data_IF_101474698924
#
_entry.id   IF_101474698924
#
_cell.length_a   1.000
_cell.length_b   1.000
_cell.length_c   1.000
_cell.angle_alpha   90.00
_cell.angle_beta   90.00
_cell.angle_gamma   90.00
#
_symmetry.space_group_name_H-M   'P 1'
#
loop_
_entity.id
_entity.type
_entity.pdbx_description
1 polymer ?
#
# COMPACT_ATOMS: atom_id res chain seq x y z
N UNK A 1 8.27 17.02 6.20
CA UNK A 1 8.46 15.52 6.68
C UNK A 1 8.26 14.64 5.06
N UNK A 2 9.37 14.12 4.13
CA UNK A 2 8.83 13.76 2.91
C UNK A 2 8.25 12.22 3.63
N UNK A 3 7.10 12.00 2.38
CA UNK A 3 6.46 10.85 2.65
C UNK A 3 6.34 10.46 0.94
N UNK A 4 6.13 9.34 0.76
CA UNK A 4 5.99 8.39 -0.39
C UNK A 4 4.55 7.76 -0.50
N UNK A 5 3.57 7.98 -1.17
CA UNK A 5 2.45 7.46 -1.19
C UNK A 5 2.45 6.32 -2.39
N UNK A 6 2.16 5.20 -1.63
CA UNK A 6 2.19 3.97 -2.92
C UNK A 6 0.75 3.30 -2.60
N UNK A 7 0.52 3.35 -3.85
CA UNK A 7 -1.14 2.81 -4.53
C UNK A 7 -0.58 1.29 -4.92
N UNK A 8 -1.00 0.28 -4.66
CA UNK A 8 -1.19 -1.17 -4.85
C UNK A 8 -2.38 -2.10 -4.87
N UNK A 9 -2.26 -2.79 -5.98
CA UNK A 9 -3.41 -3.67 -5.96
C UNK A 9 -3.08 -5.27 -5.84
N UNK A 10 -3.42 -6.32 -5.09
CA UNK A 10 -4.00 -7.60 -4.86
C UNK A 10 -5.41 -8.23 -5.09
N UNK A 11 -5.11 -9.34 -6.25
CA UNK A 11 -6.73 -10.13 -6.23
C UNK A 11 -6.80 -10.57 -4.68
N UNK A 12 -7.91 -11.25 -4.58
CA UNK A 12 -8.87 -11.53 -3.38
C UNK A 12 -8.20 -12.51 -2.68
N UNK A 13 -7.87 -13.05 -4.12
CA UNK A 13 -7.12 -14.17 -3.77
C UNK A 13 -5.74 -14.51 -3.15
N UNK A 14 -5.51 -13.74 -3.15
CA UNK A 14 -4.02 -14.13 -3.55
C UNK A 14 -3.93 -12.72 -1.50
N UNK A 15 -4.87 -12.78 -1.24
CA UNK A 15 -4.39 -12.31 0.14
C UNK A 15 -4.87 -13.09 1.50
N UNK A 16 -4.50 -13.76 1.99
CA UNK A 16 -4.88 -15.10 2.71
C UNK A 16 -5.41 -14.56 4.55
N UNK A 17 -5.47 -13.59 4.63
CA UNK A 17 -5.48 -12.97 5.95
C UNK A 17 -6.25 -11.55 5.79
N UNK A 18 -7.36 -11.50 5.03
CA UNK A 18 -8.01 -10.47 4.90
C UNK A 18 -8.52 -9.53 6.47
N UNK A 19 -8.26 -8.35 6.58
CA UNK A 19 -8.57 -7.72 7.44
C UNK A 19 -9.58 -6.49 7.41
N UNK A 20 -11.20 -6.89 8.11
CA UNK A 20 -11.95 -5.74 8.05
C UNK A 20 -11.31 -4.34 8.65
N UNK A 21 -12.02 -3.27 8.40
CA UNK A 21 -11.66 -2.23 8.56
C UNK A 21 -10.74 -0.66 7.41
N UNK A 22 -10.57 0.40 8.26
CA UNK A 22 -10.22 1.15 7.41
C UNK A 22 -8.77 1.41 7.08
N UNK A 23 -8.16 0.38 7.81
CA UNK A 23 -6.57 0.00 7.64
C UNK A 23 -5.54 -0.27 9.07
N UNK A 24 -4.54 -0.31 8.68
CA UNK A 24 -3.42 -0.33 9.83
C UNK A 24 -2.25 0.73 10.14
N UNK A 25 -1.99 0.87 11.55
CA UNK A 25 -1.13 1.75 11.59
C UNK A 25 0.46 1.09 11.61
N UNK A 26 1.63 1.27 11.52
CA UNK A 26 2.71 0.30 11.90
C UNK A 26 3.34 1.30 13.37
N UNK A 27 3.23 1.13 14.44
CA UNK A 27 4.42 1.70 15.80
C UNK A 27 5.60 1.66 15.63
N UNK A 28 6.40 2.39 15.54
CA UNK A 28 7.80 2.69 15.22
C UNK A 28 8.62 1.24 15.66
N UNK A 29 8.21 1.02 16.94
CA UNK A 29 9.12 -0.07 17.28
C UNK A 29 8.84 -1.37 16.52
N UNK A 30 7.99 -1.49 15.25
CA UNK A 30 8.15 -2.32 14.76
C UNK A 30 8.79 -2.69 13.37
N UNK A 31 10.08 -1.48 13.34
CA UNK A 31 11.07 -1.27 12.48
C UNK A 31 12.12 -2.25 12.82
N UNK A 32 12.02 -3.44 13.92
CA UNK A 32 12.73 -4.21 14.30
C UNK A 32 12.50 -5.88 13.86
N UNK A 33 10.72 -5.46 13.81
CA UNK A 33 10.21 -6.95 13.03
C UNK A 33 9.81 -7.00 11.76
N UNK A 34 11.00 -5.79 11.31
CA UNK A 34 10.49 -5.88 9.43
C UNK A 34 9.55 -5.06 8.72
N UNK A 35 8.74 -4.26 9.73
CA UNK A 35 7.78 -3.55 9.20
C UNK A 35 8.73 -2.05 8.53
N UNK A 36 8.46 -1.34 7.88
CA UNK A 36 9.32 -0.01 7.29
C UNK A 36 8.26 1.02 7.36
N UNK A 37 7.26 0.10 7.24
CA UNK A 37 6.42 1.66 6.48
C UNK A 37 5.06 1.89 7.39
N UNK A 38 4.81 3.27 7.18
CA UNK A 38 4.18 3.79 8.35
C UNK A 38 2.58 3.39 8.63
N UNK A 39 2.21 2.91 7.74
CA UNK A 39 0.57 2.48 7.54
C UNK A 39 0.08 2.13 6.57
N UNK A 40 -0.70 1.44 6.09
CA UNK A 40 -1.70 1.45 4.95
C UNK A 40 -3.20 1.19 5.19
N UNK A 41 -3.72 2.30 4.31
CA UNK A 41 -5.52 1.81 4.57
C UNK A 41 -6.15 0.83 3.16
N UNK A 42 -7.21 0.64 3.87
CA UNK A 42 -7.46 -0.72 2.97
C UNK A 42 -8.63 0.07 1.78
N UNK A 43 -8.18 0.83 1.01
CA UNK A 43 -9.05 1.81 -0.02
C UNK A 43 -10.16 1.02 -0.49
N UNK A 44 -10.07 0.00 -1.34
CA UNK A 44 -11.32 -0.81 -1.72
C UNK A 44 -12.46 -1.24 -0.66
N UNK A 45 -12.24 -1.49 0.59
CA UNK A 45 -13.02 -1.72 1.79
C UNK A 45 -13.65 -0.38 2.38
N UNK A 46 -12.73 0.71 2.25
CA UNK A 46 -13.37 1.93 2.58
C UNK A 46 -14.52 2.42 1.41
N UNK A 47 -14.03 2.48 0.26
CA UNK A 47 -14.41 2.98 -0.75
C UNK A 47 -14.67 1.90 -1.87
N UNK A 48 -15.56 1.26 -1.75
CA UNK A 48 -15.68 -0.53 -2.69
C UNK A 48 -15.39 -0.12 -4.37
N UNK A 49 -16.14 1.43 -4.68
CA UNK A 49 -16.14 1.60 -6.38
C UNK A 49 -14.53 2.11 -6.78
N UNK A 50 -13.75 1.91 -5.92
CA UNK A 50 -12.52 2.40 -6.33
C UNK A 50 -12.03 1.20 -6.91
N UNK A 51 -12.25 0.30 -6.51
CA UNK A 51 -11.50 -1.13 -7.31
C UNK A 51 -12.33 -2.05 -7.98
N UNK A 52 -12.01 -2.84 -8.93
CA UNK A 52 -12.96 -4.18 -9.17
C UNK A 52 -13.20 -5.04 -8.27
N UNK A 53 -14.08 -5.62 -8.43
CA UNK A 53 -14.72 -6.65 -7.11
C UNK A 53 -13.69 -7.76 -6.57
N UNK A 54 -13.13 -7.79 -7.48
CA UNK A 54 -12.03 -9.18 -7.65
C UNK A 54 -10.93 -8.51 -6.71
N UNK A 55 -10.63 -7.64 -6.51
CA UNK A 55 -9.11 -6.89 -6.19
C UNK A 55 -9.70 -6.35 -5.02
N UNK A 56 -8.42 -6.52 -4.41
CA UNK A 56 -8.40 -4.91 -3.08
C UNK A 56 -6.86 -4.12 -3.59
N UNK A 57 -7.41 -2.57 -3.43
CA UNK A 57 -6.86 -1.51 -3.10
C UNK A 57 -5.97 -0.98 -2.11
N UNK A 58 -4.67 -0.83 -1.94
CA UNK A 58 -4.05 -0.65 -0.38
C UNK A 58 -3.71 0.63 -1.12
N UNK A 59 -3.06 1.89 0.00
CA UNK A 59 -2.58 3.10 0.03
C UNK A 59 -1.83 2.98 1.39
N UNK A 60 -0.37 3.00 0.95
CA UNK A 60 0.97 2.49 1.77
C UNK A 60 1.25 4.05 2.08
N UNK A 61 1.96 4.65 2.96
CA UNK A 61 2.79 5.45 3.35
C UNK A 61 4.24 5.32 4.29
N UNK A 62 5.05 5.60 3.36
CA UNK A 62 6.29 5.34 3.43
C UNK A 62 7.35 6.53 3.99
N UNK A 63 8.24 6.57 4.97
CA UNK A 63 9.24 7.57 5.06
C UNK A 63 8.45 7.83 6.53
N UNK A 64 8.29 9.74 6.65
CA UNK A 64 8.08 10.62 7.18
C UNK A 64 9.01 10.54 8.41
N UNK A 65 8.76 11.18 9.37
CA UNK A 65 10.08 11.18 10.73
C UNK A 65 10.50 9.90 10.74
N UNK A 66 10.15 8.74 10.45
CA UNK A 66 10.69 7.94 11.02
C UNK A 66 12.25 7.01 9.85
N UNK A 67 11.72 7.94 9.42
CA UNK A 67 12.69 7.38 7.87
C UNK A 67 12.88 8.60 6.38
N UNK A 68 13.30 9.54 6.87
CA UNK A 68 13.29 10.43 5.77
C UNK A 68 13.53 10.01 4.57
N UNK A 69 14.95 9.51 4.66
CA UNK A 69 15.36 8.92 3.34
C UNK A 69 14.42 7.94 2.23
N UNK A 70 14.15 7.08 3.19
CA UNK A 70 12.92 6.11 2.27
C UNK A 70 11.84 6.66 1.48
N UNK A 71 11.60 7.99 1.72
CA UNK A 71 10.60 8.38 1.01
C UNK A 71 10.99 9.22 -0.34
N UNK A 72 12.56 8.91 -0.73
CA UNK A 72 13.22 9.47 -2.02
C UNK A 72 13.96 7.61 -2.24
N UNK A 73 13.53 6.80 -1.46
CA UNK A 73 13.67 5.76 -2.25
C UNK A 73 13.63 5.43 -3.71
N UNK A 74 14.20 4.28 -4.39
CA UNK A 74 13.96 4.09 -5.71
C UNK A 74 12.70 2.85 -5.90
N UNK A 75 11.52 3.30 -7.06
CA UNK A 75 10.41 2.47 -7.05
C UNK A 75 10.27 0.87 -6.64
N UNK A 76 11.77 0.56 -7.07
CA UNK A 76 11.58 -0.63 -6.85
C UNK A 76 11.72 -1.16 -5.42
N UNK A 77 12.38 -0.31 -4.47
CA UNK A 77 12.65 -0.50 -3.31
C UNK A 77 11.72 -0.16 -2.49
N UNK A 78 10.77 0.91 -3.09
CA UNK A 78 9.47 1.14 -2.99
C UNK A 78 8.36 -0.03 -2.69
N UNK A 79 8.40 -0.74 -3.66
CA UNK A 79 7.78 -1.96 -4.47
C UNK A 79 7.88 -2.81 -3.14
N UNK A 80 9.24 -3.69 -3.08
CA UNK A 80 10.23 -4.64 -2.24
C UNK A 80 9.24 -3.96 -0.76
N UNK A 81 9.51 -2.87 -0.11
CA UNK A 81 8.68 -2.47 1.59
C UNK A 81 7.38 -2.40 1.20
N UNK A 82 7.14 -1.76 0.60
CA UNK A 82 5.44 -2.42 0.55
C UNK A 82 5.06 -3.44 0.33
N UNK A 83 5.03 -4.18 -0.98
CA UNK A 83 4.89 -5.58 -0.84
C UNK A 83 5.07 -6.80 0.60
N UNK A 84 6.20 -6.34 0.96
CA UNK A 84 6.99 -7.31 2.08
C UNK A 84 6.05 -6.88 3.61
N UNK A 85 5.76 -5.60 3.78
CA UNK A 85 5.08 -5.17 4.33
C UNK A 85 3.23 -5.81 4.87
N UNK A 86 3.10 -5.66 3.50
CA UNK A 86 1.46 -6.07 3.20
C UNK A 86 1.68 -7.80 3.08
N UNK A 87 2.62 -8.58 2.83
CA UNK A 87 2.72 -9.81 3.10
C UNK A 87 2.86 -10.37 4.90
N UNK A 88 3.71 -9.55 5.54
CA UNK A 88 3.71 -9.97 6.61
C UNK A 88 1.97 -9.54 7.27
N UNK A 89 1.61 -8.52 6.78
CA UNK A 89 0.32 -8.08 7.91
C UNK A 89 -0.85 -8.65 7.62
N UNK A 90 -1.11 -9.26 5.73
CA UNK A 90 -2.56 -9.69 5.49
C UNK A 90 -2.49 -10.42 4.43
N UNK A 91 -1.21 -11.60 4.58
CA UNK A 91 -0.35 -13.02 3.75
C UNK A 91 -0.94 -12.44 2.51
N UNK A 92 0.00 -11.06 1.92
CA UNK A 92 -0.42 -11.07 0.72
C UNK A 92 1.01 -12.07 -0.54
N UNK A 93 0.38 -13.06 -1.17
CA UNK A 93 1.06 -13.64 -1.97
C UNK A 93 1.61 -13.13 -3.38
N UNK A 94 2.78 -13.29 -3.95
CA UNK A 94 2.79 -12.84 -4.92
C UNK A 94 3.51 -11.86 -5.10
N UNK A 95 3.31 -10.84 -6.33
CA UNK A 95 3.81 -9.72 -6.99
C UNK A 95 2.24 -8.83 -6.94
N UNK A 96 2.50 -7.72 -6.88
CA UNK A 96 1.06 -6.28 -6.84
C UNK A 96 0.64 -6.46 -8.67
N UNK A 97 -0.80 -6.49 -8.77
CA UNK A 97 -1.48 -6.50 -10.15
C UNK A 97 -0.53 -5.18 -10.92
N UNK A 98 -0.60 -3.68 -9.39
CA UNK A 98 -0.57 -2.87 -10.07
C UNK A 98 0.20 -1.70 -8.96
N UNK A 99 1.38 -1.55 -9.16
CA UNK A 99 1.97 -0.12 -8.27
C UNK A 99 2.50 1.11 -8.56
N UNK A 100 2.16 2.11 -8.11
CA UNK A 100 2.53 3.21 -8.56
C UNK A 100 2.83 4.01 -7.37
N UNK A 101 3.47 5.47 -7.84
CA UNK A 101 3.89 5.94 -6.53
C UNK A 101 2.68 7.52 -6.88
N UNK A 102 1.82 7.84 -5.80
CA UNK A 102 1.11 8.86 -5.80
C UNK A 102 1.95 10.38 -5.74
N UNK A 103 2.58 10.37 -6.72
CA UNK A 103 2.59 11.70 -7.01
C UNK A 103 1.96 12.86 -7.66
N UNK A 104 1.29 13.77 -7.00
CA UNK A 104 -0.01 14.93 -7.38
C UNK A 104 -0.87 13.63 -7.94
N UNK A 105 -2.23 13.27 -7.50
CA UNK A 105 -3.07 12.58 -7.65
C UNK A 105 -4.51 12.38 -6.65
N UNK A 106 -4.83 14.17 -6.73
CA UNK A 106 -6.49 13.93 -6.28
C UNK A 106 -6.85 13.15 -8.04
N UNK A 107 -6.04 13.30 -8.86
CA UNK A 107 -6.51 12.92 -11.04
C UNK A 107 -6.35 11.34 -10.67
N UNK A 108 -5.59 10.89 -10.42
CA UNK A 108 -5.17 9.24 -10.70
C UNK A 108 -6.48 8.47 -9.91
N UNK A 109 -7.10 8.89 -9.07
CA UNK A 109 -8.07 8.29 -8.17
C UNK A 109 -9.13 7.93 -9.56
N UNK A 110 -9.65 9.26 -10.24
CA UNK A 110 -10.54 8.50 -11.55
C UNK A 110 -9.62 7.54 -12.57
N UNK A 111 -8.26 7.68 -12.60
CA UNK A 111 -7.61 6.63 -13.77
C UNK A 111 -7.86 5.04 -13.19
N UNK A 112 -8.30 4.92 -11.89
CA UNK A 112 -8.79 3.70 -11.98
C UNK A 112 -10.34 2.66 -12.07
N UNK A 113 -11.00 4.18 -12.03
CA UNK A 113 -12.24 4.57 -12.53
C UNK A 113 -12.77 3.93 -14.16
N UNK A 114 -11.63 4.07 -15.32
CA UNK A 114 -11.38 4.25 -16.34
C UNK A 114 -10.83 3.13 -16.73
N UNK A 115 -10.42 1.84 -16.58
CA UNK A 115 -10.56 0.45 -16.54
C UNK A 115 -8.99 0.51 -17.76
N UNK A 116 -7.58 0.86 -17.24
CA UNK A 116 -6.59 0.54 -17.23
C UNK A 116 -5.73 -0.47 -16.78
#
# INVERSE_FOLDING_TARGET
MPISVIISTFKKENVKQPLEGFGVLVPDKEQKNGLRTLGTLFSSMMIPDRASEDVYLYTTFVGGSRNKELAKASRDELKHIVTSGLRQLLGTEGEPKFLTEGHNTINNIFLLEQGM
#
